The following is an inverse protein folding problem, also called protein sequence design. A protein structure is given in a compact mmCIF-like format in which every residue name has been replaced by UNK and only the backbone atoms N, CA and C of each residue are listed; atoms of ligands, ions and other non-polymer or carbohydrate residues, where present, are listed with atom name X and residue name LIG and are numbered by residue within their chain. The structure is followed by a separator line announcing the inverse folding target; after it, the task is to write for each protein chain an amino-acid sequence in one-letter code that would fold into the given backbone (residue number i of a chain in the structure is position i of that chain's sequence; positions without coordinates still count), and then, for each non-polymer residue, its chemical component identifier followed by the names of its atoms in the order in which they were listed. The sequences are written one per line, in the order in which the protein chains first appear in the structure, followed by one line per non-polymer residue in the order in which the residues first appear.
data_IF_855277869586
#
_entry.id   IF_855277869586
#
_cell.length_a   1.000
_cell.length_b   1.000
_cell.length_c   1.000
_cell.angle_alpha   90.00
_cell.angle_beta   90.00
_cell.angle_gamma   90.00
#
_symmetry.space_group_name_H-M   'P 1'
#
loop_
_entity.id
_entity.type
_entity.pdbx_description
1 polymer ?
#
# COMPACT_ATOMS: atom_id res chain seq x y z
N UNK A 1 -15.33 -5.45 17.16
CA UNK A 1 -15.01 -4.21 18.04
C UNK A 1 -14.37 -3.41 16.29
N UNK A 2 -13.42 -3.62 15.74
CA UNK A 2 -12.94 -2.90 14.50
C UNK A 2 -13.83 -2.65 13.31
N UNK A 3 -14.86 -3.93 12.93
CA UNK A 3 -15.61 -3.79 11.97
C UNK A 3 -16.92 -3.08 12.66
N UNK A 4 -17.07 -3.12 13.64
CA UNK A 4 -18.30 -2.22 14.47
C UNK A 4 -17.53 -1.10 14.14
N UNK A 5 -16.69 0.07 14.64
CA UNK A 5 -16.20 1.25 14.68
C UNK A 5 -16.53 1.66 13.06
N UNK A 6 -15.40 0.91 12.03
CA UNK A 6 -15.73 1.34 10.61
C UNK A 6 -17.40 1.15 10.40
N UNK A 7 -18.44 0.33 10.65
CA UNK A 7 -19.52 0.59 10.44
C UNK A 7 -20.42 1.89 10.80
N UNK A 8 -19.93 2.35 12.07
CA UNK A 8 -20.65 2.85 12.90
C UNK A 8 -20.01 4.60 12.60
N UNK A 9 -18.42 4.99 11.59
CA UNK A 9 -17.99 6.04 11.40
C UNK A 9 -18.14 6.28 9.63
N UNK A 10 -18.34 5.11 9.02
CA UNK A 10 -19.40 5.32 7.82
C UNK A 10 -20.42 4.94 7.52
N UNK A 11 -21.83 5.02 8.47
CA UNK A 11 -22.61 4.52 8.31
C UNK A 11 -23.57 3.51 7.83
N UNK A 12 -22.15 2.57 6.95
CA UNK A 12 -22.51 1.45 6.15
C UNK A 12 -22.69 0.08 7.01
N UNK A 13 -23.20 -0.79 6.64
CA UNK A 13 -23.24 -2.20 6.94
C UNK A 13 -22.53 -3.19 6.25
N UNK A 14 -21.33 -2.57 6.60
CA UNK A 14 -20.55 -4.15 6.12
C UNK A 14 -19.90 -5.49 6.45
N UNK A 15 -19.77 -6.21 5.68
CA UNK A 15 -19.57 -7.68 6.21
C UNK A 15 -18.09 -7.75 6.35
N UNK A 16 -17.59 -8.88 7.37
CA UNK A 16 -15.99 -8.90 7.45
C UNK A 16 -15.04 -9.18 6.51
N UNK A 17 -15.77 -10.11 5.49
CA UNK A 17 -15.40 -10.26 4.55
C UNK A 17 -15.12 -9.25 3.59
N UNK A 18 -15.31 -7.84 3.12
CA UNK A 18 -15.67 -7.19 2.26
C UNK A 18 -14.58 -6.17 3.02
N UNK A 19 -14.82 -5.72 4.77
CA UNK A 19 -13.99 -4.91 5.29
C UNK A 19 -12.34 -5.63 5.36
N UNK A 20 -12.23 -6.70 5.42
CA UNK A 20 -10.60 -7.76 5.21
C UNK A 20 -10.51 -7.20 3.94
N UNK A 21 -11.13 -7.65 2.71
CA UNK A 21 -10.73 -7.31 1.29
C UNK A 21 -10.52 -5.83 1.32
N UNK A 22 -11.19 -4.80 1.58
CA UNK A 22 -10.39 -3.60 1.84
C UNK A 22 -9.63 -3.15 1.84
N UNK A 23 -9.21 -3.86 2.95
CA UNK A 23 -7.83 -3.50 4.15
C UNK A 23 -6.78 -4.64 3.13
N UNK A 24 -7.01 -5.83 2.85
CA UNK A 24 -6.19 -6.20 2.02
C UNK A 24 -5.48 -5.00 0.59
N UNK A 25 -6.55 -4.45 -0.14
CA UNK A 25 -6.18 -3.98 -1.20
C UNK A 25 -5.45 -2.61 -1.13
N UNK A 26 -5.86 -1.63 0.26
CA UNK A 26 -5.12 -0.88 0.92
C UNK A 26 -3.53 -1.26 1.14
N UNK A 27 -3.45 -1.93 1.69
CA UNK A 27 -2.29 -2.68 1.57
C UNK A 27 -1.25 -2.94 0.59
N UNK A 28 -1.83 -3.64 -0.82
CA UNK A 28 -1.22 -3.98 -1.79
C UNK A 28 -1.08 -2.53 -1.98
N UNK A 29 -1.47 -1.51 -2.44
CA UNK A 29 -1.27 -0.37 -2.52
C UNK A 29 -0.36 0.24 -1.97
N UNK A 30 -0.44 0.34 -0.57
CA UNK A 30 0.49 0.60 0.10
C UNK A 30 2.45 0.75 -0.39
N UNK A 31 2.12 -0.87 -0.49
CA UNK A 31 3.19 -1.91 -0.80
C UNK A 31 3.84 -1.11 -1.95
N UNK A 32 2.66 -1.09 -3.27
CA UNK A 32 3.12 -0.56 -4.46
C UNK A 32 4.13 0.88 -4.62
N UNK A 33 3.60 1.51 -3.90
CA UNK A 33 3.60 2.78 -3.54
C UNK A 33 5.34 3.24 -2.84
N UNK A 34 5.26 2.01 -1.95
CA UNK A 34 6.64 1.89 -1.47
C UNK A 34 7.66 1.47 -1.85
N UNK A 35 7.57 0.32 -3.04
CA UNK A 35 8.19 -0.10 -4.14
C UNK A 35 8.70 1.05 -4.99
N UNK A 36 7.50 1.76 -5.32
CA UNK A 36 8.31 3.00 -6.22
C UNK A 36 9.21 3.85 -5.41
N UNK A 37 9.17 4.57 -4.36
CA UNK A 37 9.80 5.24 -3.32
C UNK A 37 11.09 4.52 -2.92
N UNK A 38 11.43 3.48 -2.92
CA UNK A 38 12.78 2.68 -2.57
C UNK A 38 13.29 2.56 -3.81
N UNK A 39 12.70 2.79 -4.79
CA UNK A 39 13.23 2.49 -5.80
C UNK A 39 14.22 3.60 -6.64
N UNK A 40 13.50 4.78 -6.34
CA UNK A 40 13.75 6.24 -6.89
C UNK A 40 14.95 6.43 -5.30
N UNK A 41 15.35 5.92 -4.53
CA UNK A 41 15.79 6.23 -3.92
C UNK A 41 17.47 4.86 -3.46
N UNK A 42 17.56 3.91 -4.51
CA UNK A 42 18.41 3.01 -5.00
C UNK A 42 19.01 3.41 -6.04
N UNK A 43 18.32 4.30 -7.30
CA UNK A 43 18.61 4.88 -8.10
C UNK A 43 19.77 6.08 -8.31
N UNK A 44 19.95 6.79 -7.13
CA UNK A 44 20.98 7.45 -6.89
C UNK A 44 20.83 8.84 -7.65
N UNK A 45 19.87 9.01 -8.13
CA UNK A 45 19.61 10.15 -8.35
C UNK A 45 19.29 10.97 -7.86
N UNK A 46 20.08 12.61 -7.50
CA UNK A 46 20.06 13.72 -6.37
C UNK A 46 18.97 14.10 -5.81
N UNK A 47 18.60 14.43 -4.11
CA UNK A 47 17.92 14.53 -3.25
C UNK A 47 16.23 15.46 -4.28
N UNK A 48 16.35 15.81 -5.50
CA UNK A 48 14.70 16.00 -5.89
C UNK A 48 14.44 15.10 -6.67
N UNK A 49 15.05 14.15 -6.77
CA UNK A 49 14.27 12.74 -7.70
C UNK A 49 13.43 11.77 -6.96
N UNK A 50 13.65 11.78 -5.64
CA UNK A 50 12.66 10.76 -4.83
C UNK A 50 11.16 11.21 -4.82
N UNK A 51 10.84 9.77 -5.57
CA UNK A 51 9.24 9.40 -6.02
C UNK A 51 8.49 10.18 -4.41
N UNK A 52 7.32 10.85 -5.32
CA UNK A 52 6.45 11.25 -3.67
C UNK A 52 5.24 10.53 -4.16
N UNK A 53 4.93 9.74 -3.23
CA UNK A 53 3.48 9.19 -3.56
C UNK A 53 2.47 9.70 -3.81
N UNK A 54 1.20 9.56 -4.50
CA UNK A 54 0.25 10.29 -4.98
C UNK A 54 -0.74 10.25 -3.94
N UNK A 55 -0.63 9.13 -2.88
CA UNK A 55 -1.82 8.88 -2.06
C UNK A 55 -2.06 8.89 -0.98
N UNK A 56 -3.31 10.04 -0.85
CA UNK A 56 -3.32 10.99 -0.05
C UNK A 56 -3.42 10.14 1.90
N UNK A 57 -3.39 8.90 1.50
CA UNK A 57 -3.17 8.19 2.98
C UNK A 57 -2.20 7.34 2.86
N UNK A 58 -0.64 7.45 2.24
CA UNK A 58 0.20 6.98 1.97
C UNK A 58 0.73 7.02 4.02
N UNK A 59 1.34 8.43 4.50
CA UNK A 59 1.52 8.95 5.78
C UNK A 59 0.97 8.01 6.21
N UNK A 60 -0.39 8.23 6.78
CA UNK A 60 -0.93 6.98 7.62
C UNK A 60 -0.65 5.52 7.25
N UNK A 61 -0.53 5.08 6.77
CA UNK A 61 0.27 3.28 6.18
C UNK A 61 1.50 3.37 6.49
N UNK A 62 2.54 4.48 7.20
CA UNK A 62 3.94 4.54 7.17
C UNK A 62 4.14 3.21 8.60
N UNK A 63 3.30 3.04 9.18
CA UNK A 63 3.40 2.20 10.74
C UNK A 63 3.75 0.56 10.03
N UNK A 64 3.11 0.60 8.96
CA UNK A 64 3.25 -0.90 7.85
C UNK A 64 4.74 -1.18 7.35
N UNK A 65 5.53 -0.17 7.44
CA UNK A 65 6.64 -0.20 6.53
C UNK A 65 7.79 -1.57 7.81
N UNK A 66 8.37 -2.56 6.57
CA UNK A 66 8.84 -3.51 7.57
C UNK A 66 8.03 -4.44 8.27
N UNK A 67 6.92 -3.92 7.80
CA UNK A 67 5.79 -5.57 8.25
C UNK A 67 5.48 -5.89 7.13
N UNK A 68 6.00 -5.39 5.90
CA UNK A 68 5.16 -5.47 4.51
C UNK A 68 6.38 -6.26 3.53
N UNK A 69 5.60 -7.68 3.15
CA UNK A 69 6.41 -8.00 2.63
C UNK A 69 7.03 -7.69 1.14
N UNK A 70 7.76 -7.10 0.56
CA UNK A 70 8.16 -6.78 -0.68
C UNK A 70 7.58 -7.28 -1.90
N UNK A 71 6.53 -6.23 -2.34
CA UNK A 71 5.39 -6.93 -3.56
C UNK A 71 6.00 -7.74 -4.44
N UNK A 72 6.29 -8.87 -4.18
CA UNK A 72 7.01 -10.06 -5.49
C UNK A 72 7.10 -9.07 -6.91
N UNK A 73 8.51 -8.87 -7.21
CA UNK A 73 8.56 -8.39 -8.55
C UNK A 73 8.00 -9.58 -9.80
N UNK A 74 6.98 -8.87 -10.21
CA UNK A 74 6.27 -10.04 -11.50
C UNK A 74 7.41 -9.82 -12.51
N UNK A 75 8.56 -10.94 -12.09
CA UNK A 75 8.68 -11.53 -13.69
C UNK A 75 7.86 -12.10 -14.77
N UNK A 76 7.50 -10.81 -15.51
CA UNK A 76 6.72 -11.16 -16.73
C UNK A 76 8.36 -11.95 -17.98
N UNK A 77 8.70 -13.05 -17.79
CA UNK A 77 9.44 -13.86 -18.33
C UNK A 77 8.72 -13.95 -19.58
N UNK A 78 8.92 -13.30 -20.65
CA UNK A 78 8.18 -13.65 -22.01
C UNK A 78 8.80 -14.59 -22.25
N UNK A 79 7.82 -15.87 -22.29
CA UNK A 79 8.46 -17.37 -23.25
C UNK A 79 9.07 -16.87 -24.78
N UNK A 80 9.53 -16.81 -24.93
CA UNK A 80 9.75 -16.54 -26.55
C UNK A 80 9.66 -17.89 -27.48
#
# INVERSE_FOLDING_TARGET
MLLQLFNEETGNNTTLADFKKKLANMRTTYGRELKKVNASKQTGSGSNDIYVPSFWYYRLFEFLEGTTEPCRSGTDILDE
#
